data_IF_088631344625
#
_entry.id   IF_088631344625
#
_cell.length_a   1.000
_cell.length_b   1.000
_cell.length_c   1.000
_cell.angle_alpha   90.00
_cell.angle_beta   90.00
_cell.angle_gamma   90.00
#
_symmetry.space_group_name_H-M   'P 1'
#
loop_
_entity.id
_entity.type
_entity.pdbx_description
1 polymer ?
#
# COMPACT_ATOMS: atom_id res chain seq x y z
N UNK A 1 -10.72 -19.93 -8.36
CA UNK A 1 -9.95 -19.00 -8.85
C UNK A 1 -10.55 -17.49 -8.11
N UNK A 2 -9.44 -17.08 -6.85
CA UNK A 2 -10.15 -15.84 -5.87
C UNK A 2 -10.32 -14.85 -7.21
N UNK A 3 -11.17 -13.74 -7.15
CA UNK A 3 -11.27 -12.52 -7.95
C UNK A 3 -10.59 -11.82 -7.26
N UNK A 4 -9.46 -10.59 -8.19
CA UNK A 4 -9.16 -10.09 -7.10
C UNK A 4 -9.69 -8.75 -6.75
N UNK A 5 -9.19 -8.26 -5.73
CA UNK A 5 -10.51 -7.20 -5.06
C UNK A 5 -10.51 -5.60 -5.58
N UNK A 6 -9.13 -5.36 -6.24
CA UNK A 6 -9.15 -4.15 -7.49
C UNK A 6 -8.36 -4.56 -8.31
N UNK A 7 -8.03 -3.84 -9.94
CA UNK A 7 -7.51 -4.26 -10.41
C UNK A 7 -6.29 -2.99 -10.83
N UNK A 8 -5.20 -2.17 -11.24
CA UNK A 8 -4.68 -1.25 -10.98
C UNK A 8 -3.88 -0.64 -10.04
N UNK A 9 -4.33 0.46 -10.23
CA UNK A 9 -3.08 1.20 -9.02
C UNK A 9 -4.18 1.50 -7.82
N UNK A 10 -3.44 1.45 -6.83
CA UNK A 10 -3.84 1.73 -5.54
C UNK A 10 -3.22 2.29 -4.80
N UNK A 11 -3.73 3.35 -4.23
CA UNK A 11 -2.66 4.85 -3.59
C UNK A 11 -2.50 4.20 -2.08
N UNK A 12 -1.61 3.81 -1.86
CA UNK A 12 -1.13 3.94 -0.28
C UNK A 12 -0.94 5.43 -0.16
N UNK A 13 -2.09 5.91 0.98
CA UNK A 13 -2.10 7.29 0.69
C UNK A 13 -1.14 7.77 2.38
N UNK A 14 -0.82 8.83 2.24
CA UNK A 14 -0.17 9.51 3.53
C UNK A 14 -1.21 10.06 4.02
N UNK A 15 -0.63 10.38 5.23
CA UNK A 15 -1.85 10.77 6.35
C UNK A 15 -1.29 12.25 6.30
N UNK A 16 -1.95 13.46 6.19
CA UNK A 16 -1.50 14.54 6.67
C UNK A 16 -1.66 14.95 7.77
N UNK A 17 -0.77 15.82 8.75
CA UNK A 17 -0.69 16.03 10.04
C UNK A 17 -1.03 17.72 9.82
N UNK A 18 -1.45 18.64 11.02
CA UNK A 18 -1.39 19.78 11.22
C UNK A 18 -1.54 20.16 12.71
N UNK A 19 -0.29 20.62 12.97
CA UNK A 19 -0.02 20.71 14.32
C UNK A 19 0.47 19.52 15.15
N UNK A 20 0.96 18.59 14.60
CA UNK A 20 0.92 17.36 15.17
C UNK A 20 -0.12 16.49 15.10
N UNK A 21 -1.37 17.00 15.10
CA UNK A 21 -2.89 16.10 14.86
C UNK A 21 -3.02 15.36 13.38
N UNK A 22 -3.93 14.49 13.46
CA UNK A 22 -4.56 14.35 11.97
C UNK A 22 -4.72 15.61 11.34
N UNK A 23 -4.92 15.62 9.99
CA UNK A 23 -5.38 17.00 9.63
C UNK A 23 -6.48 16.69 8.02
N UNK A 24 -7.53 16.08 8.80
CA UNK A 24 -8.82 15.60 8.16
C UNK A 24 -9.74 16.06 6.54
N UNK A 25 -9.62 17.73 6.73
CA UNK A 25 -9.89 18.41 5.83
C UNK A 25 -8.54 17.95 4.62
N UNK A 26 -7.64 17.96 5.09
CA UNK A 26 -6.32 17.75 3.57
C UNK A 26 -6.74 16.26 3.22
N UNK A 27 -7.00 14.98 4.29
CA UNK A 27 -7.06 13.57 3.82
C UNK A 27 -8.44 13.76 2.77
N UNK A 28 -9.43 14.44 3.36
CA UNK A 28 -10.71 14.48 2.51
C UNK A 28 -9.81 15.48 0.89
N UNK A 29 -9.60 16.15 0.87
CA UNK A 29 -9.13 16.26 -0.48
C UNK A 29 -7.85 15.33 -1.17
N UNK A 30 -7.20 14.75 -0.31
CA UNK A 30 -6.24 13.99 -1.28
C UNK A 30 -6.96 12.76 -1.65
N UNK A 31 -8.01 12.31 -0.97
CA UNK A 31 -9.05 11.31 -1.40
C UNK A 31 -9.80 11.75 -2.46
N UNK A 32 -10.46 12.91 -2.84
CA UNK A 32 -11.26 13.69 -3.71
C UNK A 32 -9.93 13.41 -5.01
N UNK A 33 -8.93 14.12 -4.98
CA UNK A 33 -8.08 13.63 -5.88
C UNK A 33 -7.74 12.35 -6.33
N UNK A 34 -7.38 11.01 -5.65
CA UNK A 34 -7.39 9.76 -6.01
C UNK A 34 -8.64 9.29 -6.79
N UNK A 35 -9.96 10.06 -6.45
CA UNK A 35 -11.38 9.50 -6.99
C UNK A 35 -10.80 10.04 -8.29
N UNK A 36 -10.23 11.51 -8.86
CA UNK A 36 -10.61 12.03 -9.77
C UNK A 36 -9.62 12.06 -10.94
N UNK A 37 -8.68 11.49 -10.08
CA UNK A 37 -7.70 10.33 -11.18
C UNK A 37 -8.20 9.07 -11.76
N UNK A 38 -9.13 8.66 -11.07
CA UNK A 38 -9.90 7.14 -11.49
C UNK A 38 -8.98 6.05 -10.61
N UNK A 39 -8.59 6.09 -9.67
CA UNK A 39 -8.02 5.24 -8.61
C UNK A 39 -9.52 4.56 -8.19
N UNK A 40 -9.15 3.57 -8.15
CA UNK A 40 -10.26 2.52 -7.50
C UNK A 40 -10.27 2.02 -5.77
N UNK A 41 -9.16 1.85 -5.27
CA UNK A 41 -8.77 1.29 -4.03
C UNK A 41 -7.28 2.58 -3.26
N UNK A 42 -7.83 2.82 -1.81
CA UNK A 42 -7.00 3.42 -1.54
C UNK A 42 -6.41 2.88 -0.42
N UNK A 43 -4.98 2.70 0.26
CA UNK A 43 -4.63 2.09 1.51
C UNK A 43 -4.61 3.27 2.60
N UNK A 44 -5.20 3.56 3.67
CA UNK A 44 -5.65 4.44 4.76
C UNK A 44 -4.37 3.90 6.37
N UNK A 45 -3.65 4.22 6.71
CA UNK A 45 -2.67 3.84 7.91
C UNK A 45 -1.73 2.32 7.19
N UNK A 46 -1.58 2.66 5.86
CA UNK A 46 -0.33 1.46 5.84
C UNK A 46 0.94 2.59 6.10
N UNK A 47 1.84 2.07 5.43
CA UNK A 47 3.66 2.25 5.86
C UNK A 47 3.57 3.91 5.67
N UNK A 48 3.33 3.91 4.40
CA UNK A 48 3.65 5.89 4.05
C UNK A 48 2.53 6.40 4.71
N UNK A 49 1.08 5.91 5.47
CA UNK A 49 0.04 6.56 5.92
C UNK A 49 0.96 6.42 7.38
N UNK A 50 1.81 6.12 7.41
CA UNK A 50 2.62 5.90 9.23
C UNK A 50 1.87 5.72 10.19
N UNK A 51 1.41 4.49 10.01
CA UNK A 51 0.56 3.62 11.04
C UNK A 51 1.28 3.20 11.75
N UNK A 52 2.87 3.24 12.13
CA UNK A 52 2.81 3.23 13.49
C UNK A 52 3.54 4.20 14.67
N UNK A 53 3.27 5.91 13.97
CA UNK A 53 2.44 6.32 14.81
C UNK A 53 1.58 6.92 14.59
N UNK A 54 0.96 6.32 14.54
CA UNK A 54 -0.80 6.27 15.01
C UNK A 54 -1.21 5.88 16.04
N UNK A 55 -2.17 6.17 17.04
CA UNK A 55 -3.09 5.62 17.77
C UNK A 55 -3.94 4.50 17.40
N UNK A 56 -4.70 3.52 17.73
CA UNK A 56 -6.02 2.97 17.34
C UNK A 56 -6.89 3.91 16.83
N UNK A 57 -7.02 4.73 18.07
CA UNK A 57 -8.50 5.62 17.59
C UNK A 57 -8.24 6.37 16.62
N UNK A 58 -6.75 7.19 16.35
CA UNK A 58 -6.61 7.92 14.92
C UNK A 58 -7.23 7.06 13.77
N UNK A 59 -6.31 5.90 14.16
CA UNK A 59 -7.18 4.95 13.14
C UNK A 59 -8.14 4.61 12.57
N UNK A 60 -9.30 4.58 13.48
CA UNK A 60 -10.12 4.01 13.30
C UNK A 60 -11.04 5.35 12.57
N UNK A 61 -10.67 6.64 13.57
CA UNK A 61 -11.12 7.29 13.20
C UNK A 61 -11.01 8.08 11.59
N UNK A 62 -10.01 7.77 11.31
CA UNK A 62 -9.27 7.96 9.55
C UNK A 62 -10.20 6.62 9.06
N UNK A 63 -10.45 5.24 8.57
CA UNK A 63 -11.07 4.85 8.44
C UNK A 63 -12.43 5.31 8.41
N UNK A 64 -12.95 5.53 9.42
CA UNK A 64 -14.35 5.39 9.48
C UNK A 64 -14.97 7.15 8.15
N UNK A 65 -13.75 7.73 8.68
CA UNK A 65 -14.10 9.36 7.97
C UNK A 65 -13.64 9.19 6.27
N UNK A 66 -12.62 8.05 6.19
CA UNK A 66 -12.11 8.16 4.31
C UNK A 66 -13.61 7.58 3.66
N UNK A 67 -14.12 6.05 4.57
CA UNK A 67 -15.02 5.50 4.21
C UNK A 67 -16.28 6.45 3.60
N UNK A 68 -16.92 7.14 5.04
CA UNK A 68 -17.85 8.18 4.95
C UNK A 68 -17.49 9.14 3.61
N UNK A 69 -16.25 9.81 3.44
CA UNK A 69 -16.24 10.64 2.24
C UNK A 69 -16.31 10.15 0.87
N UNK A 70 -15.87 8.45 1.23
CA UNK A 70 -15.54 8.38 -0.64
C UNK A 70 -17.03 7.67 -1.29
N UNK A 71 -17.72 7.15 0.59
CA UNK A 71 -18.88 6.26 -0.15
C UNK A 71 -18.64 4.89 -1.01
N UNK A 72 -18.92 4.68 -2.04
CA UNK A 72 -18.89 3.73 -3.00
C UNK A 72 -17.88 3.92 -4.40
N UNK A 73 -17.51 5.60 -4.56
CA UNK A 73 -16.64 6.08 -5.02
C UNK A 73 -15.07 5.54 -5.42
N UNK A 74 -14.30 4.99 -4.31
CA UNK A 74 -13.47 4.19 -3.48
C UNK A 74 -13.23 3.07 -2.87
N UNK A 75 -12.35 2.20 -3.09
CA UNK A 75 -12.13 1.04 -1.99
C UNK A 75 -11.30 1.39 -0.98
N UNK A 76 -12.15 1.97 0.01
CA UNK A 76 -11.07 1.77 1.35
C UNK A 76 -10.45 0.44 2.02
N UNK A 77 -8.79 0.33 1.64
CA UNK A 77 -8.13 -0.82 2.50
C UNK A 77 -7.67 -0.14 3.90
N UNK A 78 -7.93 -1.18 5.05
CA UNK A 78 -7.36 -0.56 5.83
C UNK A 78 -6.06 -1.21 5.99
N UNK A 79 -5.21 -0.12 6.82
CA UNK A 79 -3.71 -0.84 7.40
C UNK A 79 -3.96 -1.12 8.44
N UNK A 80 -4.19 -2.58 9.29
CA UNK A 80 -4.08 -3.64 10.16
C UNK A 80 -3.32 -4.11 10.77
N UNK A 81 -1.84 -4.50 10.17
CA UNK A 81 -0.97 -4.88 10.51
C UNK A 81 -0.27 -4.94 11.85
N UNK A 82 0.08 -5.77 13.06
CA UNK A 82 1.29 -5.60 13.56
C UNK A 82 2.23 -6.70 13.90
N UNK A 83 2.74 -6.81 14.94
CA UNK A 83 3.57 -7.99 15.17
C UNK A 83 3.03 -8.51 16.40
N UNK A 84 1.92 -8.40 16.97
CA UNK A 84 1.15 -9.07 17.87
C UNK A 84 -0.24 -9.31 17.27
N UNK A 85 -0.25 -10.98 17.04
CA UNK A 85 -1.60 -11.79 16.29
C UNK A 85 -2.91 -10.97 16.82
N UNK A 86 -3.09 -10.74 18.31
CA UNK A 86 -4.32 -10.37 19.18
C UNK A 86 -4.67 -8.88 18.81
N UNK A 87 -3.47 -8.14 18.91
CA UNK A 87 -3.91 -6.59 18.35
C UNK A 87 -4.06 -6.30 16.94
N UNK A 88 -3.58 -7.06 15.97
CA UNK A 88 -3.65 -7.38 14.50
C UNK A 88 -5.00 -8.12 14.55
N UNK A 89 -6.25 -9.28 14.96
CA UNK A 89 -7.45 -9.45 14.96
C UNK A 89 -8.26 -8.25 15.21
N UNK A 90 -7.69 -7.68 16.83
CA UNK A 90 -8.57 -6.85 17.19
C UNK A 90 -8.69 -5.40 16.21
N UNK A 91 -7.65 -4.69 15.98
CA UNK A 91 -7.67 -3.91 15.24
C UNK A 91 -8.37 -3.94 13.27
N UNK A 92 -8.08 -5.55 13.29
CA UNK A 92 -8.96 -6.04 11.91
C UNK A 92 -10.56 -5.50 11.69
N UNK A 93 -10.75 -6.39 13.10
CA UNK A 93 -12.68 -6.09 13.93
C UNK A 93 -13.11 -4.62 13.85
N UNK A 94 -12.34 -4.06 14.43
CA UNK A 94 -12.88 -2.58 14.46
C UNK A 94 -12.50 -1.96 12.79
N UNK A 95 -11.77 -2.05 12.51
CA UNK A 95 -11.56 -1.45 11.05
C UNK A 95 -13.02 -2.30 9.97
N UNK A 96 -13.23 -3.48 10.16
CA UNK A 96 -14.28 -3.66 9.20
C UNK A 96 -15.71 -2.96 9.98
N UNK A 97 -15.91 -2.68 11.53
CA UNK A 97 -16.66 -2.15 12.04
C UNK A 97 -16.98 -0.38 11.77
N UNK A 98 -15.60 0.31 11.31
CA UNK A 98 -15.53 1.25 10.64
C UNK A 98 -15.79 1.25 9.26
N UNK A 99 -16.00 0.25 8.55
CA UNK A 99 -16.45 0.37 7.14
C UNK A 99 -15.76 0.29 6.45
N UNK A 100 -14.45 -0.69 6.47
CA UNK A 100 -13.40 -0.43 5.51
C UNK A 100 -14.14 -1.74 5.13
N UNK A 101 -13.85 -1.53 3.71
CA UNK A 101 -13.83 -2.62 2.72
C UNK A 101 -12.79 -3.53 2.15
N UNK A 102 -11.03 -3.59 2.64
CA UNK A 102 -10.60 -4.35 3.31
C UNK A 102 -9.61 -4.08 4.01
N UNK A 103 -8.50 -5.05 4.54
CA UNK A 103 -7.39 -5.50 5.14
C UNK A 103 -6.18 -5.32 4.26
N UNK A 104 -5.18 -4.53 4.33
CA UNK A 104 -3.63 -4.78 4.32
C UNK A 104 -2.72 -4.85 6.06
N UNK A 105 -2.36 -6.17 5.56
CA UNK A 105 -1.99 -6.62 7.14
C UNK A 105 -0.51 -7.25 6.84
N UNK A 106 0.43 -6.32 7.26
CA UNK A 106 1.91 -6.71 7.28
C UNK A 106 2.34 -8.04 8.14
N UNK A 107 3.37 -8.21 7.19
CA UNK A 107 4.05 -9.72 8.20
C UNK A 107 4.42 -9.07 9.43
N UNK A 108 4.13 -9.72 10.64
CA UNK A 108 5.21 -9.89 11.87
C UNK A 108 6.03 -9.55 11.60
N UNK A 109 7.09 -8.27 11.95
CA UNK A 109 7.97 -7.38 12.67
C UNK A 109 8.40 -7.68 13.56
N UNK A 110 9.54 -7.64 13.55
CA UNK A 110 10.83 -7.16 14.66
C UNK A 110 11.09 -8.86 15.28
N UNK A 111 10.08 -9.26 16.17
CA UNK A 111 9.77 -10.87 16.36
C UNK A 111 9.92 -11.94 15.82
N UNK A 112 10.20 -11.81 14.13
CA UNK A 112 10.10 -12.77 13.16
C UNK A 112 9.81 -14.38 13.09
N UNK A 113 8.61 -14.02 12.79
CA UNK A 113 7.50 -15.37 12.35
C UNK A 113 7.97 -16.59 11.71
N UNK A 114 8.27 -17.48 12.09
CA UNK A 114 8.51 -19.17 11.60
C UNK A 114 7.45 -19.03 10.25
N UNK A 115 7.71 -19.61 8.94
CA UNK A 115 6.84 -20.30 9.03
C UNK A 115 5.41 -20.41 9.20
N UNK A 116 5.13 -21.28 9.85
CA UNK A 116 4.40 -22.25 10.52
C UNK A 116 3.31 -20.79 11.81
N UNK A 117 4.17 -20.10 12.24
CA UNK A 117 3.54 -18.79 12.98
C UNK A 117 2.71 -17.56 11.60
N UNK A 118 3.82 -17.40 10.88
CA UNK A 118 3.25 -16.79 9.70
C UNK A 118 1.49 -17.30 9.30
N UNK A 119 1.62 -18.57 8.89
CA UNK A 119 0.87 -19.26 8.67
C UNK A 119 -0.88 -18.78 9.62
N UNK A 120 -0.17 -19.07 11.20
CA UNK A 120 -1.30 -19.02 12.29
C UNK A 120 -1.75 -17.69 12.63
N UNK A 121 -0.89 -16.62 12.73
CA UNK A 121 -0.97 -15.73 12.85
C UNK A 121 -2.36 -14.79 11.09
N UNK A 122 -1.87 -15.27 10.01
CA UNK A 122 -2.68 -14.58 8.75
C UNK A 122 -4.10 -15.54 9.04
N UNK A 123 -4.26 -16.86 9.44
CA UNK A 123 -5.70 -17.79 10.02
C UNK A 123 -6.42 -16.89 10.89
N UNK A 124 -5.60 -16.66 12.15
CA UNK A 124 -6.46 -15.96 13.10
C UNK A 124 -7.17 -14.26 12.68
N UNK A 125 -6.25 -13.79 11.81
CA UNK A 125 -6.74 -12.17 11.62
C UNK A 125 -7.78 -12.62 10.28
N UNK A 126 -7.59 -13.75 9.55
CA UNK A 126 -8.54 -13.53 8.47
C UNK A 126 -9.48 -14.44 9.49
N UNK A 127 -9.68 -15.42 9.77
CA UNK A 127 -10.53 -15.43 10.75
C UNK A 127 -11.31 -14.59 11.83
N UNK A 128 -11.00 -13.61 11.75
CA UNK A 128 -11.33 -12.72 12.83
C UNK A 128 -12.17 -11.55 12.07
N UNK A 129 -12.43 -11.66 10.56
CA UNK A 129 -13.20 -10.55 9.92
C UNK A 129 -13.66 -11.42 8.83
N UNK A 130 -15.23 -10.95 8.26
CA UNK A 130 -15.02 -11.00 6.88
C UNK A 130 -14.97 -10.20 5.47
N UNK A 131 -14.77 -9.32 5.88
CA UNK A 131 -14.08 -8.47 4.66
C UNK A 131 -12.71 -9.15 3.78
N UNK A 132 -12.27 -9.31 2.49
CA UNK A 132 -11.29 -9.27 2.02
C UNK A 132 -9.56 -9.26 3.10
N UNK A 133 -8.55 -9.60 3.32
CA UNK A 133 -7.52 -9.70 3.68
C UNK A 133 -6.27 -9.95 2.68
N UNK A 134 -5.48 -8.60 2.71
CA UNK A 134 -4.36 -8.65 1.54
C UNK A 134 -3.13 -8.61 2.85
N UNK A 135 -2.51 -9.92 2.15
CA UNK A 135 -1.03 -10.21 2.89
C UNK A 135 -0.43 -9.16 2.61
N UNK A 136 0.73 -8.89 3.02
CA UNK A 136 1.98 -7.92 3.29
C UNK A 136 2.93 -8.28 3.18
N UNK A 137 4.27 -8.34 2.54
CA UNK A 137 5.49 -8.88 2.57
C UNK A 137 6.26 -7.62 1.88
N UNK A 138 7.09 -7.10 3.16
CA UNK A 138 8.38 -6.19 3.01
C UNK A 138 9.25 -6.61 3.47
N UNK A 139 10.10 -7.46 3.20
CA UNK A 139 11.42 -8.03 4.41
C UNK A 139 12.40 -7.03 4.75
N UNK A 140 12.56 -5.90 3.51
CA UNK A 140 13.63 -4.69 3.74
C UNK A 140 12.96 -3.95 5.67
N UNK A 141 11.61 -3.95 5.35
CA UNK A 141 11.35 -3.49 6.82
C UNK A 141 10.95 -4.68 7.83
N UNK A 142 10.37 -5.20 7.60
CA UNK A 142 10.05 -6.65 8.65
C UNK A 142 11.00 -7.49 9.50
N UNK A 143 11.78 -7.38 8.51
CA UNK A 143 12.81 -8.71 8.64
C UNK A 143 12.56 -10.21 8.65
N UNK A 144 11.46 -10.03 7.86
CA UNK A 144 10.87 -11.30 7.41
C UNK A 144 10.25 -11.55 6.04
N UNK A 145 10.53 -12.48 5.56
CA UNK A 145 10.67 -12.62 4.12
C UNK A 145 9.34 -13.88 4.29
N UNK A 146 8.09 -13.93 3.76
CA UNK A 146 7.34 -15.15 3.14
C UNK A 146 7.58 -15.69 2.65
N UNK A 147 8.04 -17.18 2.71
CA UNK A 147 8.25 -18.21 1.50
C UNK A 147 7.18 -18.68 0.52
N UNK A 148 7.85 -19.19 -1.03
CA UNK A 148 6.45 -19.14 -1.77
C UNK A 148 5.97 -20.57 -1.23
N UNK A 149 6.37 -21.33 -0.42
CA UNK A 149 5.49 -22.35 -0.51
C UNK A 149 4.90 -22.18 1.00
N UNK A 150 4.58 -20.89 1.62
CA UNK A 150 4.00 -20.41 2.79
C UNK A 150 2.61 -19.54 1.88
N UNK A 151 3.11 -19.08 0.57
CA UNK A 151 2.05 -18.56 -0.11
C UNK A 151 0.71 -19.49 -0.71
N UNK A 152 1.49 -20.82 -0.92
CA UNK A 152 0.24 -21.40 -1.25
C UNK A 152 -0.64 -22.20 -0.27
N UNK A 153 -0.45 -22.43 0.81
CA UNK A 153 -1.02 -22.45 1.92
C UNK A 153 -1.84 -21.13 2.46
N UNK A 154 -1.42 -20.38 2.35
CA UNK A 154 -2.08 -18.85 2.45
C UNK A 154 -3.00 -18.53 1.62
N UNK A 155 -2.75 -19.20 0.72
CA UNK A 155 -3.87 -18.94 -0.54
C UNK A 155 -5.44 -19.50 -0.34
N UNK A 156 -5.50 -20.99 0.31
CA UNK A 156 -6.29 -21.90 0.86
C UNK A 156 -7.33 -21.05 1.60
N UNK A 157 -6.90 -19.72 2.47
CA UNK A 157 -7.68 -19.14 3.72
C UNK A 157 -8.68 -18.33 2.72
N UNK A 158 -9.48 -18.95 2.88
CA UNK A 158 -10.84 -18.05 2.36
C UNK A 158 -11.18 -17.04 1.86
N UNK A 159 -10.72 -15.87 2.48
CA UNK A 159 -11.19 -14.43 2.74
C UNK A 159 -9.47 -13.23 2.56
N UNK A 160 -8.36 -14.71 2.56
CA UNK A 160 -7.23 -13.82 2.56
C UNK A 160 -7.00 -14.06 0.97
N UNK A 161 -7.17 -12.30 0.50
CA UNK A 161 -7.34 -12.30 -0.73
C UNK A 161 -6.53 -12.26 -2.00
N UNK A 162 -5.04 -12.01 -1.70
CA UNK A 162 -3.81 -11.76 -2.24
C UNK A 162 -2.83 -11.42 -1.41
N UNK A 163 -1.98 -11.09 -2.05
CA UNK A 163 -0.91 -10.35 -1.68
C UNK A 163 0.06 -8.74 -2.00
N UNK A 164 0.18 -8.30 -1.47
CA UNK A 164 1.22 -6.75 -2.09
C UNK A 164 2.84 -7.64 -2.03
N UNK A 165 3.40 -7.36 -2.53
CA UNK A 165 4.40 -8.03 -2.33
C UNK A 165 5.66 -7.18 -3.00
N UNK A 166 6.63 -7.06 -2.16
CA UNK A 166 7.67 -5.94 -1.91
C UNK A 166 9.11 -6.34 -1.29
N UNK A 167 9.36 -7.59 -1.83
CA UNK A 167 10.44 -8.20 -1.51
C UNK A 167 11.71 -7.61 -2.36
N UNK A 168 11.35 -6.82 -3.21
CA UNK A 168 12.14 -6.76 -4.94
C UNK A 168 12.73 -7.67 -5.66
N UNK A 169 12.33 -9.11 -5.20
CA UNK A 169 12.79 -9.91 -6.07
C UNK A 169 11.92 -10.47 -7.15
N UNK A 170 11.83 -10.06 -8.27
CA UNK A 170 11.21 -10.51 -9.44
C UNK A 170 11.03 -11.94 -9.79
N UNK A 171 11.99 -12.64 -9.36
CA UNK A 171 12.31 -14.25 -9.71
C UNK A 171 11.70 -15.07 -8.54
N UNK A 172 11.70 -14.02 -7.17
CA UNK A 172 10.12 -15.15 -6.39
C UNK A 172 8.86 -14.51 -7.00
N UNK A 173 8.73 -13.53 -7.12
CA UNK A 173 7.06 -13.12 -7.67
C UNK A 173 6.69 -13.98 -8.91
N UNK A 174 7.61 -14.30 -9.84
CA UNK A 174 7.80 -15.11 -10.63
C UNK A 174 7.85 -16.61 -9.98
N UNK A 175 7.73 -17.23 -9.36
CA UNK A 175 7.84 -18.55 -8.88
C UNK A 175 6.60 -18.59 -7.81
N UNK A 176 6.30 -17.09 -7.40
CA UNK A 176 4.79 -17.07 -6.97
C UNK A 176 3.63 -17.30 -7.66
N UNK A 177 3.68 -16.65 -8.53
CA UNK A 177 2.68 -16.38 -10.04
C UNK A 177 2.54 -18.06 -10.46
N UNK A 178 3.93 -18.36 -10.65
CA UNK A 178 3.78 -19.91 -11.35
C UNK A 178 3.01 -20.98 -9.87
N UNK A 179 3.33 -20.97 -8.47
CA UNK A 179 2.94 -21.81 -8.14
C UNK A 179 1.84 -22.02 -7.43
N UNK A 180 0.98 -20.29 -6.87
CA UNK A 180 -0.07 -19.94 -6.64
C UNK A 180 -0.90 -18.90 -8.09
N UNK A 181 -1.24 -19.81 -9.37
CA UNK A 181 -1.46 -18.70 -10.58
C UNK A 181 -3.06 -18.40 -9.93
N UNK A 182 -4.08 -18.30 -8.88
CA UNK A 182 -5.29 -18.01 -8.38
C UNK A 182 -5.15 -17.10 -6.96
N UNK A 183 -4.07 -16.86 -7.29
CA UNK A 183 -3.59 -16.03 -5.48
C UNK A 183 -3.72 -14.55 -6.00
N UNK A 184 -4.03 -13.52 -6.46
CA UNK A 184 -3.75 -12.30 -6.70
C UNK A 184 -2.56 -11.84 -5.97
N UNK A 185 -1.72 -10.90 -7.08
CA UNK A 185 -0.29 -10.53 -6.20
C UNK A 185 -0.59 -9.08 -6.92
N UNK A 186 -0.20 -8.11 -5.99
CA UNK A 186 0.14 -6.68 -6.13
C UNK A 186 1.59 -6.48 -6.01
N UNK A 187 2.00 -5.60 -6.60
CA UNK A 187 3.43 -4.92 -6.71
C UNK A 187 3.37 -3.72 -5.16
N UNK A 188 4.33 -4.19 -4.92
CA UNK A 188 4.54 -3.55 -3.39
C UNK A 188 5.05 -2.25 -4.04
N UNK A 189 6.49 -1.88 -4.62
CA UNK A 189 7.33 -1.37 -5.51
C UNK A 189 6.63 -0.59 -6.57
N UNK A 190 6.57 0.20 -7.06
CA UNK A 190 6.36 1.37 -8.05
C UNK A 190 7.51 0.97 -9.12
N UNK A 191 8.49 0.95 -9.14
CA UNK A 191 9.70 0.58 -9.60
C UNK A 191 10.02 -0.75 -11.04
N UNK A 192 9.08 -2.06 -10.06
CA UNK A 192 8.81 -3.05 -10.57
C UNK A 192 7.49 -3.33 -10.69
N UNK A 193 6.55 -2.56 -10.77
CA UNK A 193 4.65 -2.30 -11.18
C UNK A 193 5.07 -3.39 -12.55
N UNK A 194 5.38 -2.61 -13.53
CA UNK A 194 5.05 -3.32 -14.69
C UNK A 194 5.58 -4.78 -15.27
N UNK A 195 6.52 -4.87 -14.41
CA UNK A 195 7.78 -6.13 -14.19
C UNK A 195 6.28 -7.07 -13.45
N UNK A 196 5.88 -7.06 -12.78
CA UNK A 196 5.32 -7.90 -11.40
C UNK A 196 3.84 -8.05 -12.60
N UNK A 197 3.53 -7.11 -13.22
CA UNK A 197 2.13 -7.01 -13.87
C UNK A 197 2.07 -7.85 -15.34
N UNK A 198 3.53 -8.23 -15.76
CA UNK A 198 3.32 -9.09 -17.26
C UNK A 198 3.87 -10.80 -16.54
N UNK A 199 4.02 -10.51 -15.07
CA UNK A 199 3.73 -11.90 -14.48
C UNK A 199 2.68 -12.56 -14.09
N UNK A 200 1.54 -11.54 -14.33
CA UNK A 200 0.03 -12.14 -14.18
C UNK A 200 -0.59 -11.10 -12.84
N UNK A 201 0.52 -10.24 -12.52
CA UNK A 201 0.24 -9.49 -11.33
C UNK A 201 -0.91 -8.19 -11.84
N UNK A 202 -2.10 -7.86 -10.25
CA UNK A 202 -2.93 -7.62 -10.43
C UNK A 202 -2.78 -5.99 -10.50
N UNK A 203 -1.90 -5.57 -10.34
CA UNK A 203 -1.80 -3.73 -10.23
C UNK A 203 -0.62 -3.89 -9.16
N UNK A 204 -0.64 -2.54 -8.31
CA UNK A 204 0.38 -1.79 -7.76
C UNK A 204 -0.38 -1.13 -6.50
N UNK A 205 0.40 -1.45 -5.55
CA UNK A 205 -0.10 -0.49 -4.41
C UNK A 205 0.86 0.59 -4.02
N UNK A 206 0.38 1.81 -4.47
CA UNK A 206 1.65 2.68 -4.74
C UNK A 206 1.86 3.92 -4.11
N UNK A 207 3.24 4.06 -3.96
CA UNK A 207 3.84 5.41 -3.32
C UNK A 207 3.95 6.76 -4.15
N UNK A 208 4.27 6.24 -5.27
CA UNK A 208 3.77 7.01 -6.53
C UNK A 208 2.69 7.80 -6.80
N UNK A 209 1.85 7.08 -6.50
CA UNK A 209 0.29 7.82 -6.97
C UNK A 209 0.23 9.09 -5.67
N UNK A 210 0.20 9.06 -4.87
CA UNK A 210 -0.02 9.96 -4.05
C UNK A 210 0.17 11.67 -4.73
N UNK A 211 1.53 11.24 -5.90
CA UNK A 211 1.99 12.52 -6.64
C UNK A 211 1.85 12.75 -7.82
N UNK A 212 1.89 11.66 -9.09
CA UNK A 212 1.43 11.51 -9.72
C UNK A 212 -0.07 9.86 -10.36
N UNK A 213 -0.63 10.43 -9.34
CA UNK A 213 -1.99 9.47 -9.88
C UNK A 213 -2.83 8.97 -10.86
N UNK A 214 -2.90 10.04 -11.93
CA UNK A 214 -3.22 9.84 -13.33
C UNK A 214 -2.55 8.80 -13.64
N UNK A 215 -0.85 9.38 -14.09
CA UNK A 215 0.07 8.53 -14.79
C UNK A 215 0.30 7.30 -13.93
N UNK A 216 0.14 7.26 -13.04
CA UNK A 216 0.15 5.90 -12.51
C UNK A 216 -0.84 4.69 -12.62
N UNK A 217 -2.23 5.37 -12.91
CA UNK A 217 -3.36 4.50 -13.36
C UNK A 217 -2.97 4.54 -14.70
N UNK A 218 -2.89 4.86 -15.40
CA UNK A 218 -2.25 4.67 -16.71
C UNK A 218 -1.49 3.75 -17.31
N UNK A 219 -0.33 3.65 -16.46
CA UNK A 219 0.26 2.52 -16.03
C UNK A 219 -0.08 1.25 -16.11
N UNK A 220 -0.66 1.46 -14.82
CA UNK A 220 -1.31 -0.18 -14.62
C UNK A 220 -2.20 -0.29 -15.52
N UNK A 221 -3.35 0.23 -16.35
CA UNK A 221 -4.45 0.15 -16.87
C UNK A 221 -3.53 -0.44 -18.16
N UNK A 222 -2.74 0.07 -18.70
CA UNK A 222 -1.98 -0.25 -20.88
C UNK A 222 -1.65 -1.59 -19.91
N UNK A 223 -0.29 -1.86 -18.79
CA UNK A 223 -0.34 -3.36 -18.28
C UNK A 223 -1.70 -3.95 -18.38
N UNK A 224 -2.51 -3.91 -17.81
CA UNK A 224 -3.87 -4.49 -17.41
C UNK A 224 -4.68 -5.09 -18.78
N UNK A 225 -4.42 -4.14 -19.97
CA UNK A 225 -4.39 -4.56 -21.44
C UNK A 225 -3.90 -5.26 -22.44
N UNK A 226 -2.76 -5.41 -21.67
CA UNK A 226 -1.96 -6.27 -22.42
C UNK A 226 -0.98 -5.37 -23.04
N UNK A 227 -0.99 -4.21 -23.21
CA UNK A 227 0.21 -3.37 -23.95
C UNK A 227 0.98 -2.95 -22.68
N UNK A 228 2.43 -4.02 -22.86
CA UNK A 228 3.45 -4.02 -22.25
C UNK A 228 4.25 -2.49 -23.12
N UNK A 229 4.49 -2.27 -24.31
CA UNK A 229 4.99 -1.22 -24.79
C UNK A 229 4.80 0.25 -24.33
N UNK A 230 3.22 0.58 -23.81
CA UNK A 230 2.86 1.73 -23.39
C UNK A 230 3.37 1.78 -21.84
N UNK A 231 2.75 0.64 -21.41
CA UNK A 231 3.17 0.80 -20.00
C UNK A 231 4.77 0.48 -19.12
N UNK A 232 5.66 -0.14 -20.34
CA UNK A 232 6.80 0.12 -19.83
C UNK A 232 7.41 1.88 -20.54
N UNK A 233 7.34 2.42 -21.26
CA UNK A 233 7.78 3.84 -21.84
C UNK A 233 7.15 4.74 -20.73
N UNK A 234 5.69 4.35 -20.27
CA UNK A 234 5.48 5.16 -19.05
C UNK A 234 6.11 4.75 -17.94
N UNK A 235 6.25 3.50 -17.43
CA UNK A 235 7.25 2.92 -15.92
C UNK A 235 8.43 3.81 -16.18
N UNK A 236 8.97 3.87 -17.70
CA UNK A 236 10.56 4.38 -17.70
C UNK A 236 10.28 6.22 -17.37
N UNK A 237 9.57 6.49 -18.06
CA UNK A 237 9.15 8.03 -17.83
C UNK A 237 8.81 8.58 -16.41
N UNK A 238 8.48 7.64 -15.41
CA UNK A 238 7.97 7.76 -13.81
C UNK A 238 9.40 7.25 -13.35
N UNK A 239 10.30 6.56 -13.89
CA UNK A 239 11.43 6.41 -12.69
C UNK A 239 12.08 7.37 -11.84
N UNK A 240 12.34 8.07 -12.69
CA UNK A 240 13.20 9.34 -12.16
C UNK A 240 12.65 10.13 -10.37
N UNK A 241 11.35 10.35 -10.85
CA UNK A 241 10.11 10.83 -9.69
C UNK A 241 10.39 9.88 -8.76
N UNK A 242 10.41 8.03 -9.01
CA UNK A 242 10.28 6.68 -8.28
C UNK A 242 11.58 6.75 -7.36
N UNK A 243 12.44 6.82 -8.06
CA UNK A 243 13.79 7.52 -7.36
C UNK A 243 13.43 8.28 -6.15
N UNK A 244 13.31 9.31 -6.06
CA UNK A 244 13.22 10.50 -5.76
C UNK A 244 12.65 10.11 -4.64
N UNK A 245 11.26 9.57 -4.33
CA UNK A 245 10.47 9.23 -3.71
C UNK A 245 10.98 7.94 -2.90
N UNK A 246 11.87 7.82 -3.03
CA UNK A 246 12.66 6.20 -2.09
C UNK A 246 14.03 7.01 -1.54
N UNK A 247 14.74 7.94 -1.89
CA UNK A 247 16.25 8.47 -1.83
C UNK A 247 15.94 8.46 -0.58
N UNK A 248 15.36 8.74 0.51
CA UNK A 248 14.92 8.60 1.76
C UNK A 248 14.49 7.82 2.29
N UNK A 249 13.90 7.43 3.74
CA UNK A 249 12.62 6.75 4.19
C UNK A 249 11.36 7.18 3.60
N UNK A 250 10.56 6.48 3.07
CA UNK A 250 9.12 6.64 3.00
C UNK A 250 8.14 6.58 4.34
N UNK A 251 7.90 7.64 4.64
CA UNK A 251 7.25 8.72 3.60
C UNK A 251 7.63 10.17 3.68
N UNK A 252 9.10 10.20 3.53
CA UNK A 252 9.74 11.19 4.02
C UNK A 252 9.72 12.15 2.62
N UNK A 253 9.98 11.49 1.61
CA UNK A 253 10.61 12.04 0.47
C UNK A 253 8.88 12.32 -0.24
N UNK A 254 7.80 11.68 -0.22
CA UNK A 254 6.82 11.82 -0.84
C UNK A 254 5.52 12.90 -0.23
N UNK A 255 5.75 13.24 1.30
CA UNK A 255 5.45 14.36 1.97
C UNK A 255 5.81 15.50 1.55
N UNK A 256 7.32 15.24 1.42
CA UNK A 256 7.87 16.57 0.71
C UNK A 256 7.15 16.85 -0.47
N UNK A 257 7.17 15.86 -1.58
CA UNK A 257 6.60 16.15 -2.49
C UNK A 257 4.88 16.51 -3.21
N UNK A 258 4.42 16.08 -1.89
CA UNK A 258 2.82 16.77 -1.85
C UNK A 258 2.98 17.72 -1.44
N UNK A 259 3.87 18.41 -0.98
CA UNK A 259 4.01 19.78 -0.05
C UNK A 259 4.07 20.53 -1.15
N UNK A 260 5.20 20.31 -2.42
CA UNK A 260 5.66 21.06 -3.01
C UNK A 260 4.57 21.29 -4.24
N UNK A 261 3.46 20.34 -4.38
CA UNK A 261 2.65 20.00 -5.52
C UNK A 261 1.38 21.12 -4.89
N UNK A 262 1.68 21.46 -4.07
CA UNK A 262 0.28 22.65 -3.09
C UNK A 262 -0.78 21.62 -2.17
N UNK A 263 -0.23 20.76 -1.46
CA UNK A 263 -1.23 19.58 -0.51
C UNK A 263 -0.13 19.87 0.78
N UNK A 264 -0.14 20.62 1.52
CA UNK A 264 0.10 20.74 3.02
C UNK A 264 -0.05 19.66 3.78
N UNK A 265 0.60 18.64 3.55
CA UNK A 265 0.39 17.51 4.64
C UNK A 265 0.86 17.13 5.46
N UNK A 266 1.46 18.50 6.17
CA UNK A 266 2.66 18.35 7.27
C UNK A 266 3.45 17.37 6.89
N UNK A 267 4.19 17.64 8.27
CA UNK A 267 5.85 16.85 8.64
C UNK A 267 5.50 15.08 9.19
N UNK A 268 6.57 14.24 9.03
CA UNK A 268 6.11 12.85 9.33
C UNK A 268 6.33 13.67 10.86
N UNK A 269 5.25 12.13 11.94
CA UNK A 269 6.12 11.90 13.12
C UNK A 269 7.41 11.01 13.44
N UNK A 270 7.80 11.98 14.51
CA UNK A 270 8.89 11.19 15.22
C UNK A 270 8.69 9.56 15.26
N UNK A 271 9.41 8.90 14.84
CA UNK A 271 10.99 8.98 14.82
C UNK A 271 11.77 9.33 13.43
N UNK A 272 10.57 9.43 12.15
CA UNK A 272 11.25 10.35 11.03
C UNK A 272 11.02 12.16 11.34
N UNK A 273 12.12 12.39 10.65
CA UNK A 273 12.41 14.07 10.72
C UNK A 273 12.14 14.06 9.08
N UNK A 274 12.11 16.11 9.07
CA UNK A 274 11.87 16.46 7.48
C UNK A 274 13.19 15.80 6.83
N UNK A 275 12.80 16.01 5.37
CA UNK A 275 14.01 15.25 4.58
C UNK A 275 15.00 16.53 4.79
N UNK A 276 16.11 15.47 4.24
CA UNK A 276 17.44 16.46 4.16
C UNK A 276 17.45 17.85 2.83
N UNK A 277 17.93 19.02 2.62
CA UNK A 277 17.85 20.18 1.96
C UNK A 277 18.39 19.35 0.78
N UNK A 278 19.62 18.47 0.36
CA UNK A 278 20.17 18.12 -0.32
C UNK A 278 18.89 17.40 -1.76
N UNK A 279 18.53 16.39 -0.53
CA UNK A 279 17.40 15.76 -1.41
C UNK A 279 16.02 16.54 -1.73
N UNK A 280 15.22 17.45 -0.94
CA UNK A 280 14.31 18.17 -1.49
C UNK A 280 14.89 19.39 -2.69
N UNK A 281 15.87 19.88 -2.45
CA UNK A 281 16.68 20.59 -3.45
C UNK A 281 16.40 19.88 -5.09
N UNK A 282 17.17 18.26 -4.96
CA UNK A 282 16.73 17.61 -6.24
C UNK A 282 15.11 17.30 -6.33
N UNK A 283 14.06 17.09 -5.42
CA UNK A 283 13.01 16.85 -5.47
C UNK A 283 12.15 18.20 -6.12
N UNK A 284 12.87 19.34 -6.02
CA UNK A 284 11.87 20.94 -6.20
C UNK A 284 12.72 21.19 -7.33
N UNK A 285 13.79 20.80 -8.24
CA UNK A 285 13.96 20.99 -9.07
C UNK A 285 13.43 20.26 -10.10
N UNK A 286 13.17 18.53 -9.83
CA UNK A 286 12.26 18.01 -10.70
C UNK A 286 10.67 17.89 -10.84
N UNK A 287 9.81 18.62 -9.62
CA UNK A 287 8.91 19.14 -9.57
C UNK A 287 8.25 20.34 -9.98
N UNK A 288 8.88 21.14 -10.09
CA UNK A 288 8.91 23.15 -9.97
C UNK A 288 9.98 23.51 -11.32
#
# INVERSE_FOLDING_TARGET
MKQPFFRGACTALVTPFLGGKVNYPMMEQLLRRQIDAGIEAVVICGTTGESATLSDCEKLELFRRAKAYVGDSCLIIAGTGSNCTEHAAALSRAAEGAGADALLVVTPYYNKATPEGLLAHYSAVAGAVHIPVIAYNVPSRTGVDIPVEVYDRLSRIPNLAGVKEASSSISKIAKLCAACPDFPVWSGNDDQAVAVMSLGGQGVISVLSNVAPVETQAMAQAALAGDFDTAAALQAELLPLIELLFCEVNPIPVKAAMQLIGYDCGGCRLPLTPMSNENLEKLKKYLL
#
